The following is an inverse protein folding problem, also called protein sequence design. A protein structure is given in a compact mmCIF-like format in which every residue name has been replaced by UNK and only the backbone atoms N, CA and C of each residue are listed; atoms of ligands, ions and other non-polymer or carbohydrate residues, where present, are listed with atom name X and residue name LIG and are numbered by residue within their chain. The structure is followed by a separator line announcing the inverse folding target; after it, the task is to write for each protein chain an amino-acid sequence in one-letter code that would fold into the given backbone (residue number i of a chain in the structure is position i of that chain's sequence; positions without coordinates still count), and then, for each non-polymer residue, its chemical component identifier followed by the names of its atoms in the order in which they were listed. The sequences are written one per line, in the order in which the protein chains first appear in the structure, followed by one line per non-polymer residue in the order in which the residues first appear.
data_IF_129473849608
#
_entry.id   IF_129473849608
#
_cell.length_a   1.000
_cell.length_b   1.000
_cell.length_c   1.000
_cell.angle_alpha   90.00
_cell.angle_beta   90.00
_cell.angle_gamma   90.00
#
_symmetry.space_group_name_H-M   'P 1'
#
loop_
_entity.id
_entity.type
_entity.pdbx_description
1 polymer ?
#
# COMPACT_ATOMS: atom_id res chain seq x y z
N UNK A 1 -2.19 14.00 18.93
CA UNK A 1 -2.83 14.70 18.29
C UNK A 1 -2.78 14.91 16.89
N UNK A 2 -1.30 14.30 16.26
CA UNK A 2 -1.27 14.46 15.05
C UNK A 2 -2.30 13.61 13.75
N UNK A 3 -3.01 12.97 14.37
CA UNK A 3 -3.21 11.51 13.19
C UNK A 3 -5.12 11.74 13.32
N UNK A 4 -5.48 11.98 14.60
CA UNK A 4 -7.29 11.96 14.10
C UNK A 4 -7.51 13.04 13.11
N UNK A 5 -6.37 14.21 12.55
CA UNK A 5 -6.85 15.41 11.26
C UNK A 5 -6.46 13.99 10.22
N UNK A 6 -5.67 13.86 9.97
CA UNK A 6 -5.09 12.87 8.77
C UNK A 6 -6.44 11.90 8.65
N UNK A 7 -6.95 10.89 9.42
CA UNK A 7 -8.07 9.84 9.39
C UNK A 7 -9.24 10.56 8.95
N UNK A 8 -9.27 11.30 9.98
CA UNK A 8 -11.07 12.39 9.20
C UNK A 8 -10.76 12.94 8.04
N UNK A 9 -9.48 13.38 7.42
CA UNK A 9 -9.17 13.90 5.90
C UNK A 9 -9.39 12.73 5.00
N UNK A 10 -8.87 11.61 5.60
CA UNK A 10 -9.02 10.16 4.34
C UNK A 10 -10.24 9.90 4.34
N UNK A 11 -11.22 10.28 6.15
CA UNK A 11 -12.63 9.66 5.59
C UNK A 11 -13.18 10.58 4.90
N UNK A 12 -13.08 12.08 4.67
CA UNK A 12 -13.89 12.84 3.75
C UNK A 12 -13.13 13.35 2.68
N UNK A 13 -11.75 12.81 2.25
CA UNK A 13 -11.32 12.86 0.82
C UNK A 13 -11.45 11.92 -0.29
N UNK A 14 -11.87 10.49 0.45
CA UNK A 14 -11.92 9.75 0.04
C UNK A 14 -12.96 8.96 -0.53
N UNK A 15 -13.68 8.13 -1.60
CA UNK A 15 -14.65 7.79 -1.17
C UNK A 15 -14.86 6.31 -0.33
N UNK A 16 -15.89 6.33 0.40
CA UNK A 16 -17.50 6.69 0.06
C UNK A 16 -17.74 8.22 0.60
N UNK A 17 -16.59 8.92 1.19
CA UNK A 17 -16.95 9.88 2.28
C UNK A 17 -16.73 11.34 2.12
N UNK A 18 -16.29 11.65 0.51
CA UNK A 18 -16.31 13.01 -0.46
C UNK A 18 -17.44 12.95 -1.10
N UNK A 19 -18.09 11.91 -1.41
CA UNK A 19 -19.56 11.25 -1.88
C UNK A 19 -20.37 11.57 -1.51
N UNK A 20 -20.31 11.30 0.00
CA UNK A 20 -21.63 11.88 1.08
C UNK A 20 -21.68 13.26 0.99
N UNK A 21 -20.40 13.85 1.40
CA UNK A 21 -20.58 15.27 2.05
C UNK A 21 -21.19 16.31 0.74
N UNK A 22 -20.55 15.61 -0.72
CA UNK A 22 -21.20 16.39 -1.83
C UNK A 22 -22.18 16.45 -2.03
N UNK A 23 -23.21 15.24 -1.97
CA UNK A 23 -24.75 14.66 -1.76
C UNK A 23 -25.08 15.77 -1.04
N UNK A 24 -24.96 15.69 0.69
CA UNK A 24 -25.51 16.25 1.83
C UNK A 24 -25.06 17.79 1.07
N UNK A 25 -23.89 18.24 0.96
CA UNK A 25 -23.98 20.13 -0.02
C UNK A 25 -24.83 20.26 -1.00
N UNK A 26 -25.24 18.97 -2.27
CA UNK A 26 -26.07 19.76 -2.93
C UNK A 26 -27.52 19.66 -2.21
N UNK A 27 -27.79 18.94 -1.49
CA UNK A 27 -28.98 19.05 -0.63
C UNK A 27 -29.27 20.22 0.12
N UNK A 28 -28.25 21.03 0.53
CA UNK A 28 -28.54 22.12 1.04
C UNK A 28 -28.76 22.77 0.56
N UNK A 29 -27.92 23.03 -0.89
CA UNK A 29 -27.63 24.74 -2.23
C UNK A 29 -29.42 24.00 -2.68
N UNK A 30 -30.11 22.88 -2.85
CA UNK A 30 -31.58 23.05 -3.30
C UNK A 30 -32.13 23.84 -2.58
N UNK A 31 -32.01 23.97 -1.34
CA UNK A 31 -32.97 25.24 -0.46
C UNK A 31 -32.75 26.36 -1.01
N UNK A 32 -32.01 27.00 -1.87
CA UNK A 32 -32.50 28.03 -2.34
C UNK A 32 -31.89 28.40 -3.84
N UNK A 33 -31.55 27.03 -4.87
CA UNK A 33 -30.99 27.21 -6.23
C UNK A 33 -31.35 25.91 -6.33
N UNK A 34 -32.72 24.88 -6.32
CA UNK A 34 -33.09 23.92 -6.81
C UNK A 34 -32.44 23.12 -7.75
N UNK A 35 -32.24 23.51 -8.93
CA UNK A 35 -31.73 23.37 -10.15
C UNK A 35 -29.86 22.60 -9.68
N UNK A 36 -29.03 23.79 -9.38
CA UNK A 36 -27.69 23.61 -8.89
C UNK A 36 -27.58 22.58 -7.76
N UNK A 37 -28.39 22.34 -6.77
CA UNK A 37 -27.81 21.33 -5.63
C UNK A 37 -28.61 20.00 -6.31
N UNK A 38 -29.81 19.67 -7.27
CA UNK A 38 -30.06 18.80 -7.82
C UNK A 38 -28.86 18.34 -8.99
N UNK A 39 -28.16 18.70 -9.27
CA UNK A 39 -26.94 18.30 -10.33
C UNK A 39 -25.89 17.55 -9.79
N UNK A 40 -25.58 18.72 -8.34
CA UNK A 40 -24.25 18.24 -7.40
C UNK A 40 -24.85 16.79 -6.88
N UNK A 41 -26.06 16.86 -6.29
CA UNK A 41 -26.81 15.47 -5.86
C UNK A 41 -27.02 14.16 -7.17
N UNK A 42 -27.31 14.63 -8.15
CA UNK A 42 -27.01 13.72 -9.21
C UNK A 42 -25.69 13.17 -9.15
N UNK A 43 -24.44 14.03 -9.63
CA UNK A 43 -23.55 13.76 -9.97
C UNK A 43 -22.56 13.09 -9.13
N UNK A 44 -23.26 13.34 -7.87
CA UNK A 44 -22.40 12.41 -6.72
C UNK A 44 -22.94 10.78 -6.31
N UNK A 45 -24.36 10.77 -7.04
CA UNK A 45 -24.81 9.14 -7.44
C UNK A 45 -24.43 8.77 -8.34
N UNK A 46 -23.81 9.95 -9.31
CA UNK A 46 -23.26 9.11 -11.14
C UNK A 46 -21.55 8.76 -10.37
N UNK A 47 -21.12 9.62 -9.39
CA UNK A 47 -20.16 8.96 -9.07
C UNK A 47 -19.85 8.19 -8.18
N UNK A 48 -20.51 7.86 -7.29
CA UNK A 48 -20.88 6.78 -6.75
C UNK A 48 -20.74 5.18 -7.41
N UNK A 49 -22.09 5.50 -8.19
CA UNK A 49 -22.04 4.13 -9.40
C UNK A 49 -21.04 4.10 -10.07
N UNK A 50 -20.42 4.73 -10.77
CA UNK A 50 -19.19 4.61 -11.44
C UNK A 50 -18.17 4.25 -10.82
N UNK A 51 -17.93 4.57 -9.95
CA UNK A 51 -16.47 4.15 -8.43
C UNK A 51 -16.98 3.05 -7.89
N UNK A 52 -17.93 2.60 -7.82
CA UNK A 52 -18.83 1.02 -7.12
C UNK A 52 -18.89 0.26 -8.35
N UNK A 53 -18.11 0.32 -9.59
CA UNK A 53 -17.76 -0.24 -10.97
C UNK A 53 -16.86 -1.36 -10.88
N UNK A 54 -16.30 -2.34 -10.67
CA UNK A 54 -14.93 -3.50 -10.36
C UNK A 54 -14.33 -2.90 -11.72
N UNK A 55 -14.90 -2.64 -13.12
CA UNK A 55 -14.05 -2.09 -14.32
C UNK A 55 -13.66 -0.93 -13.96
N UNK A 56 -14.10 0.10 -13.38
CA UNK A 56 -13.51 1.24 -12.80
C UNK A 56 -12.61 1.18 -11.92
N UNK A 57 -12.49 0.21 -10.61
CA UNK A 57 -11.75 -0.26 -9.67
C UNK A 57 -10.09 -0.49 -10.45
N UNK A 58 -10.30 -1.75 -11.35
CA UNK A 58 -9.76 -2.10 -12.16
C UNK A 58 -8.90 -1.60 -12.88
N UNK A 59 -9.34 -0.53 -13.79
CA UNK A 59 -8.71 0.39 -14.39
C UNK A 59 -7.82 1.34 -13.89
N UNK A 60 -8.02 1.28 -12.48
CA UNK A 60 -7.42 2.57 -11.76
C UNK A 60 -6.42 1.83 -11.37
N UNK A 61 -6.11 0.66 -10.24
CA UNK A 61 -5.47 -0.24 -9.97
C UNK A 61 -4.33 -0.27 -11.25
N UNK A 62 -5.12 -0.74 -12.77
CA UNK A 62 -3.92 -1.33 -13.50
C UNK A 62 -3.23 -0.15 -14.38
N UNK A 63 -3.71 1.17 -13.62
CA UNK A 63 -2.78 2.56 -14.25
C UNK A 63 -1.51 2.17 -13.40
N UNK A 64 -1.65 1.78 -11.64
CA UNK A 64 -0.66 2.01 -10.66
C UNK A 64 0.28 0.55 -10.86
N UNK A 65 -0.50 -0.91 -11.34
CA UNK A 65 0.38 -1.84 -11.31
C UNK A 65 1.57 -2.32 -12.40
N UNK A 66 0.73 -1.33 -13.23
CA UNK A 66 1.54 -1.22 -14.90
C UNK A 66 2.90 -0.86 -14.40
N UNK A 67 3.25 0.08 -13.48
CA UNK A 67 4.73 0.86 -13.13
C UNK A 67 5.60 -0.28 -12.39
N UNK A 68 5.00 -1.50 -12.02
CA UNK A 68 5.89 -2.69 -11.33
C UNK A 68 5.53 -3.83 -11.92
N UNK A 69 6.95 -4.21 -12.72
CA UNK A 69 6.72 -5.85 -12.51
C UNK A 69 7.05 -6.99 -11.24
N UNK A 70 6.03 -7.83 -11.59
CA UNK A 70 6.31 -9.16 -10.18
C UNK A 70 8.18 -9.47 -10.48
N UNK A 71 8.68 -9.81 -9.26
CA UNK A 71 10.05 -9.96 -8.92
C UNK A 71 10.44 -11.06 -10.01
N UNK A 72 11.57 -11.33 -10.56
CA UNK A 72 12.37 -12.50 -11.04
C UNK A 72 13.57 -12.13 -10.23
N UNK A 73 14.04 -13.51 -9.34
CA UNK A 73 15.23 -13.47 -8.78
C UNK A 73 16.39 -12.91 -9.67
N UNK A 74 16.60 -12.86 -10.92
CA UNK A 74 17.31 -12.44 -11.45
C UNK A 74 17.32 -10.80 -12.24
N UNK A 75 16.14 -10.37 -11.07
CA UNK A 75 16.52 -8.76 -11.71
C UNK A 75 17.18 -8.15 -10.13
N UNK A 76 17.78 -8.87 -9.29
CA UNK A 76 18.81 -8.75 -8.65
C UNK A 76 20.44 -8.89 -9.74
N UNK A 77 20.53 -9.32 -10.51
CA UNK A 77 21.84 -9.30 -11.40
C UNK A 77 21.83 -8.44 -12.22
N UNK A 78 21.61 -6.96 -11.95
CA UNK A 78 21.58 -5.94 -13.07
C UNK A 78 22.78 -5.04 -12.84
N UNK A 79 24.33 -6.25 -12.40
CA UNK A 79 25.33 -5.06 -12.15
C UNK A 79 25.20 -4.46 -10.63
N UNK A 80 24.44 -4.05 -9.93
CA UNK A 80 24.14 -3.39 -8.64
C UNK A 80 24.71 -4.23 -7.68
N UNK A 81 24.83 -3.76 -6.45
CA UNK A 81 25.37 -4.44 -5.25
C UNK A 81 24.30 -5.55 -4.76
N UNK A 82 24.95 -6.99 -4.69
CA UNK A 82 24.06 -7.63 -3.67
C UNK A 82 23.25 -7.25 -3.26
N UNK A 83 21.46 -8.17 -3.28
CA UNK A 83 20.53 -7.56 -2.16
C UNK A 83 21.67 -8.48 -0.52
N UNK A 84 21.13 -7.21 0.43
CA UNK A 84 21.95 -7.70 1.75
C UNK A 84 20.57 -7.86 2.71
N UNK A 85 19.36 -7.73 2.71
CA UNK A 85 17.92 -7.87 3.53
C UNK A 85 16.69 -8.05 2.33
N UNK A 86 15.82 -8.25 3.07
CA UNK A 86 14.45 -8.25 2.55
C UNK A 86 13.84 -7.18 3.63
N UNK A 87 12.91 -6.32 3.53
CA UNK A 87 12.13 -5.25 3.77
C UNK A 87 11.09 -5.93 3.73
N UNK A 88 9.96 -6.26 5.05
CA UNK A 88 8.61 -6.05 4.88
C UNK A 88 7.99 -4.90 5.55
N UNK A 89 6.93 -4.50 4.88
CA UNK A 89 5.99 -2.86 4.92
C UNK A 89 4.86 -3.72 5.77
N UNK A 90 4.92 -2.88 7.02
CA UNK A 90 2.82 -3.43 7.62
C UNK A 90 2.20 -2.92 6.71
N UNK A 91 1.16 -3.35 6.69
CA UNK A 91 -0.36 -2.96 6.56
C UNK A 91 -1.51 -2.52 7.30
N UNK A 92 -1.16 -3.06 8.40
CA UNK A 92 -2.26 -2.59 9.25
C UNK A 92 -2.27 -3.91 10.04
N UNK A 93 -3.22 -4.06 11.23
CA UNK A 93 -3.90 -5.03 12.10
C UNK A 93 -4.83 -4.76 12.73
N UNK A 94 -5.24 -6.15 13.37
CA UNK A 94 -6.57 -6.52 13.96
C UNK A 94 -6.16 -5.97 15.80
N UNK A 95 -7.19 -5.36 16.25
CA UNK A 95 -6.96 -4.84 17.59
C UNK A 95 -7.99 -5.63 18.24
N UNK A 96 -7.34 -6.31 19.55
CA UNK A 96 -7.72 -6.82 20.46
C UNK A 96 -8.98 -8.48 19.87
N UNK A 97 -7.93 -9.04 18.90
CA UNK A 97 -8.29 -10.11 18.54
C UNK A 97 -9.01 -11.46 19.29
N UNK A 98 -10.41 -11.70 19.76
CA UNK A 98 -10.65 -12.89 20.26
C UNK A 98 -10.36 -14.27 20.05
N UNK A 99 -9.65 -14.38 19.15
CA UNK A 99 -8.99 -15.67 18.50
C UNK A 99 -7.67 -15.92 19.08
N UNK A 100 -7.27 -14.70 19.60
CA UNK A 100 -5.87 -14.28 19.71
C UNK A 100 -5.64 -14.28 21.65
N UNK A 101 -6.65 -14.55 22.35
CA UNK A 101 -6.61 -13.96 23.34
C UNK A 101 -7.20 -12.61 23.79
N UNK A 102 -7.84 -12.03 22.84
CA UNK A 102 -7.83 -10.17 22.77
C UNK A 102 -6.69 -9.24 23.00
N UNK A 103 -5.68 -10.12 22.20
CA UNK A 103 -4.10 -9.74 21.73
C UNK A 103 -4.47 -9.14 20.24
N UNK A 104 -3.99 -8.47 19.78
CA UNK A 104 -3.66 -7.79 18.79
C UNK A 104 -2.90 -8.48 17.65
N UNK A 105 -3.37 -8.22 16.55
CA UNK A 105 -2.39 -9.21 15.28
C UNK A 105 -2.51 -8.53 14.42
N UNK A 106 -1.73 -9.29 13.23
CA UNK A 106 -1.44 -8.78 12.02
C UNK A 106 -2.72 -8.72 10.99
N UNK A 107 -3.30 -7.64 10.26
CA UNK A 107 -4.20 -7.73 9.30
C UNK A 107 -3.63 -8.79 8.31
N UNK A 108 -4.91 -9.25 7.76
CA UNK A 108 -4.55 -9.95 6.30
C UNK A 108 -4.15 -8.82 5.41
N UNK A 109 -3.98 -8.27 4.89
CA UNK A 109 -2.69 -7.44 4.34
C UNK A 109 -1.42 -7.37 4.65
N UNK A 110 -1.21 -7.46 6.27
CA UNK A 110 0.56 -7.49 7.02
C UNK A 110 0.53 -8.92 6.63
N UNK A 111 -0.48 -10.15 6.93
CA UNK A 111 -0.35 -11.55 7.10
C UNK A 111 0.30 -12.17 5.55
N UNK A 112 -0.35 -11.16 4.53
CA UNK A 112 -0.63 -11.46 2.92
C UNK A 112 1.26 -11.06 2.59
N UNK A 113 1.73 -9.77 2.72
CA UNK A 113 3.20 -9.49 3.20
C UNK A 113 4.30 -10.47 3.52
N UNK A 114 3.84 -10.74 4.85
CA UNK A 114 4.48 -11.67 5.47
C UNK A 114 5.25 -12.78 5.28
N UNK A 115 3.73 -13.36 4.79
CA UNK A 115 3.90 -15.20 3.60
C UNK A 115 4.82 -15.20 2.78
N UNK A 116 4.59 -13.32 2.07
CA UNK A 116 5.67 -13.71 0.67
C UNK A 116 7.31 -13.29 0.95
N UNK A 117 7.15 -12.63 2.29
CA UNK A 117 8.84 -12.07 2.74
C UNK A 117 9.43 -13.26 3.29
N UNK A 118 8.41 -13.96 3.88
CA UNK A 118 8.90 -15.20 4.32
C UNK A 118 9.28 -16.43 3.34
N UNK A 119 8.76 -16.64 1.78
CA UNK A 119 8.91 -17.30 0.91
C UNK A 119 10.29 -16.79 -0.11
N UNK A 120 10.17 -15.56 0.28
CA UNK A 120 11.48 -14.78 -0.61
C UNK A 120 13.04 -14.93 0.43
N UNK A 121 12.92 -15.20 1.56
CA UNK A 121 13.60 -15.55 2.48
C UNK A 121 14.30 -17.21 2.57
N UNK A 122 13.39 -17.51 2.63
CA UNK A 122 13.52 -19.71 2.21
C UNK A 122 14.32 -19.66 0.64
N UNK A 123 14.22 -18.98 0.00
CA UNK A 123 14.77 -18.57 -1.67
C UNK A 123 16.16 -17.89 -1.65
N UNK A 124 16.51 -17.15 -0.83
CA UNK A 124 17.50 -16.38 -0.80
C UNK A 124 18.38 -16.28 0.50
N UNK A 125 18.19 -16.90 1.49
CA UNK A 125 18.44 -16.93 2.56
C UNK A 125 18.97 -15.56 3.30
N UNK A 126 18.46 -14.37 2.99
CA UNK A 126 18.33 -13.46 3.13
C UNK A 126 17.95 -13.16 4.78
N UNK A 127 18.85 -11.95 5.55
CA UNK A 127 17.89 -11.15 6.86
C UNK A 127 16.75 -10.66 6.17
N UNK A 128 15.58 -10.71 6.99
CA UNK A 128 14.71 -10.11 7.24
C UNK A 128 14.21 -8.71 8.13
N UNK A 129 14.22 -8.23 7.58
CA UNK A 129 13.88 -6.72 8.22
C UNK A 129 12.08 -6.14 7.80
N UNK A 130 11.53 -5.92 9.46
CA UNK A 130 10.60 -5.75 9.07
C UNK A 130 9.86 -4.20 9.53
N UNK A 131 9.63 -3.70 9.16
CA UNK A 131 9.07 -2.35 9.20
C UNK A 131 7.89 -1.90 9.21
N UNK A 132 7.14 -1.25 10.56
CA UNK A 132 5.53 -0.71 10.51
C UNK A 132 6.11 -0.25 12.25
N UNK A 133 5.26 1.32 12.26
CA UNK A 133 5.41 1.79 13.87
C UNK A 133 4.06 1.79 14.15
N UNK A 134 3.45 2.30 15.35
CA UNK A 134 2.10 2.47 15.75
C UNK A 134 1.71 3.90 15.70
N UNK A 135 0.98 4.46 14.11
CA UNK A 135 0.88 5.80 13.82
C UNK A 135 -0.42 6.12 14.33
N UNK A 136 -0.76 5.03 15.37
CA UNK A 136 -2.52 5.40 15.73
C UNK A 136 -2.00 5.53 17.83
N UNK A 137 -0.78 5.37 17.86
CA UNK A 137 -0.61 5.35 19.64
C UNK A 137 -1.08 4.11 19.89
N UNK A 138 -0.77 3.32 19.28
CA UNK A 138 -1.32 1.45 19.51
C UNK A 138 0.03 1.37 20.27
N UNK A 139 -0.21 0.50 21.58
CA UNK A 139 1.11 -0.02 22.89
C UNK A 139 1.69 -0.54 21.86
N UNK A 140 1.47 -1.65 21.24
CA UNK A 140 2.67 -2.61 20.51
C UNK A 140 2.91 -2.13 18.82
N UNK A 141 3.66 -1.45 18.88
CA UNK A 141 4.06 -1.61 17.14
C UNK A 141 3.64 -2.96 16.21
N UNK A 142 3.22 -2.52 15.06
CA UNK A 142 2.76 -3.40 14.07
C UNK A 142 4.01 -4.45 13.90
N UNK A 143 4.87 -3.53 13.70
CA UNK A 143 6.21 -4.58 13.13
C UNK A 143 6.73 -5.90 14.54
N UNK A 144 6.24 -5.25 15.42
CA UNK A 144 6.05 -6.46 16.51
C UNK A 144 5.51 -7.54 16.45
N UNK A 145 4.58 -7.11 15.78
CA UNK A 145 3.07 -8.10 15.54
C UNK A 145 3.98 -9.74 14.64
N UNK A 146 4.17 -8.04 13.07
CA UNK A 146 4.87 -9.16 12.35
C UNK A 146 6.22 -9.84 12.52
N UNK A 147 6.81 -9.66 13.11
CA UNK A 147 8.49 -10.70 14.12
C UNK A 147 7.17 -11.71 14.67
N UNK A 148 6.40 -11.00 15.71
CA UNK A 148 5.88 -12.62 16.43
C UNK A 148 4.86 -13.86 15.23
N UNK A 149 4.37 -12.86 14.00
CA UNK A 149 3.86 -14.15 13.42
C UNK A 149 4.95 -14.49 12.74
N UNK A 150 6.16 -13.99 11.52
CA UNK A 150 7.10 -14.73 11.10
C UNK A 150 7.80 -15.50 12.19
N UNK A 151 7.98 -15.46 13.24
CA UNK A 151 8.71 -16.48 13.70
C UNK A 151 7.92 -17.64 14.44
N UNK A 152 6.56 -17.31 14.95
CA UNK A 152 5.72 -18.70 15.02
C UNK A 152 5.07 -19.14 13.99
N UNK A 153 4.19 -18.93 13.17
CA UNK A 153 3.45 -19.29 12.28
C UNK A 153 4.55 -19.52 11.15
N UNK A 154 5.34 -18.79 10.08
CA UNK A 154 6.76 -19.08 9.49
C UNK A 154 7.91 -19.87 9.64
N UNK A 155 8.11 -20.20 11.07
CA UNK A 155 9.27 -20.51 11.52
C UNK A 155 10.54 -19.57 10.83
N UNK A 156 10.46 -18.12 10.63
CA UNK A 156 11.45 -17.48 10.31
C UNK A 156 12.00 -16.53 10.84
N UNK A 157 13.03 -16.28 10.90
CA UNK A 157 13.64 -15.43 12.00
C UNK A 157 13.61 -14.20 11.72
N UNK A 158 13.16 -13.14 13.01
CA UNK A 158 13.78 -11.53 12.06
C UNK A 158 14.77 -11.15 12.40
N UNK A 159 15.73 -10.28 11.87
CA UNK A 159 16.94 -9.74 12.69
C UNK A 159 16.86 -8.33 12.98
N UNK A 160 15.73 -7.85 11.80
CA UNK A 160 15.40 -6.43 12.78
C UNK A 160 14.39 -5.91 12.77
N UNK A 161 14.19 -4.84 13.59
CA UNK A 161 12.66 -4.44 13.84
C UNK A 161 12.58 -2.57 13.52
N UNK A 162 12.16 -2.35 12.75
CA UNK A 162 11.96 -0.77 12.47
C UNK A 162 10.34 -0.63 13.16
N UNK A 163 10.17 -0.16 14.35
CA UNK A 163 8.90 -0.05 15.30
C UNK A 163 8.34 1.42 15.46
N UNK A 164 9.45 2.22 14.70
CA UNK A 164 8.98 3.97 15.42
C UNK A 164 8.09 4.89 14.11
N UNK A 165 8.31 4.31 12.82
CA UNK A 165 7.99 5.20 11.96
C UNK A 165 5.92 5.35 11.84
N UNK A 166 5.39 6.04 11.78
CA UNK A 166 3.88 6.38 11.59
C UNK A 166 3.35 6.39 10.20
N UNK A 167 4.59 6.74 8.89
CA UNK A 167 4.29 6.79 7.76
C UNK A 167 5.37 6.51 6.75
N UNK A 168 5.01 5.44 5.09
CA UNK A 168 5.95 5.56 4.47
C UNK A 168 7.42 5.72 4.42
N UNK A 169 7.38 7.45 4.53
CA UNK A 169 8.58 8.05 4.32
C UNK A 169 9.51 7.78 5.92
N UNK A 170 8.95 7.36 7.00
CA UNK A 170 9.34 7.28 7.74
C UNK A 170 9.97 5.95 8.31
N UNK A 171 9.21 4.91 7.63
CA UNK A 171 9.74 3.84 6.88
C UNK A 171 10.91 3.69 6.57
N UNK A 172 11.20 4.07 5.59
CA UNK A 172 12.31 4.43 4.62
C UNK A 172 13.47 5.40 5.57
N UNK A 173 12.63 6.04 5.99
CA UNK A 173 14.28 6.84 7.02
C UNK A 173 14.88 6.27 8.08
N UNK A 174 13.78 5.68 8.59
CA UNK A 174 14.11 4.83 10.10
C UNK A 174 14.88 3.76 9.79
N UNK A 175 14.84 2.75 8.47
CA UNK A 175 15.03 1.44 7.86
C UNK A 175 16.54 2.03 7.39
N UNK A 176 16.53 2.97 6.58
CA UNK A 176 18.18 3.82 6.38
C UNK A 176 18.56 3.23 7.48
N UNK A 177 19.00 3.82 8.69
CA UNK A 177 19.89 3.90 9.85
C UNK A 177 19.92 2.39 9.89
N UNK A 178 19.30 1.77 10.30
CA UNK A 178 19.52 0.04 10.64
C UNK A 178 20.51 -0.53 9.57
N UNK A 179 19.80 -0.61 8.33
CA UNK A 179 20.91 -0.87 7.56
C UNK A 179 22.14 -0.29 7.19
N UNK A 180 22.18 1.03 7.36
CA UNK A 180 23.51 1.27 7.42
C UNK A 180 25.09 0.84 7.90
N UNK A 181 23.79 0.49 9.85
CA UNK A 181 24.78 0.18 10.58
C UNK A 181 24.88 -1.22 10.52
N UNK A 182 24.10 -2.20 9.37
CA UNK A 182 24.83 -3.03 8.66
C UNK A 182 25.70 -3.29 7.79
N UNK A 183 25.63 -2.49 7.23
CA UNK A 183 26.23 -2.21 5.89
C UNK A 183 25.87 -3.34 4.87
N UNK A 184 24.69 -2.93 5.18
CA UNK A 184 23.38 -3.13 3.73
C UNK A 184 23.22 -2.20 2.71
N UNK A 185 23.69 -2.54 1.77
CA UNK A 185 23.20 -0.93 0.77
C UNK A 185 22.29 -1.60 -0.66
N UNK A 186 21.77 -2.28 -0.72
CA UNK A 186 20.77 -2.96 -1.08
C UNK A 186 19.84 -3.89 -0.46
N UNK A 187 18.40 -3.84 -0.79
CA UNK A 187 17.18 -4.80 -0.46
C UNK A 187 16.07 -5.19 -1.42
N UNK A 188 15.79 -6.40 -1.14
CA UNK A 188 14.25 -6.34 -1.57
C UNK A 188 13.21 -5.76 -0.57
N UNK A 189 12.32 -4.98 -1.22
CA UNK A 189 11.20 -4.46 -0.74
C UNK A 189 9.74 -5.18 -1.07
N UNK A 190 9.26 -5.38 0.16
CA UNK A 190 8.18 -6.58 -0.20
C UNK A 190 7.52 -5.30 0.57
N UNK A 191 6.17 -5.46 -0.19
CA UNK A 191 4.42 -4.76 0.01
C UNK A 191 3.54 -4.74 -1.27
N UNK A 192 2.49 -4.67 -1.27
CA UNK A 192 1.27 -5.36 -2.45
C UNK A 192 1.32 -4.23 -3.66
N UNK A 193 1.76 -5.17 -4.81
CA UNK A 193 1.70 -4.20 -5.83
C UNK A 193 1.07 -2.58 -5.75
N UNK A 194 -0.05 -2.54 -5.71
CA UNK A 194 -0.62 -1.08 -5.47
C UNK A 194 0.28 0.62 -4.53
N UNK A 195 0.40 -0.48 -4.00
CA UNK A 195 1.71 0.49 -2.54
C UNK A 195 3.07 0.28 -3.01
N UNK A 196 3.31 -0.89 -4.05
CA UNK A 196 4.59 -0.38 -4.31
C UNK A 196 5.86 0.66 -5.07
N UNK A 197 4.70 1.70 -6.23
CA UNK A 197 5.20 2.82 -6.37
C UNK A 197 5.65 3.63 -4.82
N UNK A 198 5.05 3.90 -4.37
CA UNK A 198 5.12 5.19 -3.48
C UNK A 198 6.06 4.27 -2.37
N UNK A 199 6.27 2.87 -1.97
CA UNK A 199 6.93 2.75 -1.20
C UNK A 199 8.84 2.40 -2.26
N UNK A 200 8.93 2.56 -3.22
CA UNK A 200 10.04 2.59 -3.94
C UNK A 200 10.50 4.10 -3.65
N UNK A 201 9.57 5.13 -4.29
CA UNK A 201 9.64 6.41 -3.84
C UNK A 201 10.57 6.67 -2.98
N UNK A 202 9.78 6.69 -1.75
CA UNK A 202 10.26 6.87 -0.37
C UNK A 202 11.35 6.57 0.17
N UNK A 203 11.73 4.94 -0.24
CA UNK A 203 12.96 4.51 -0.10
C UNK A 203 14.07 5.24 -1.11
N UNK A 204 14.17 4.97 -2.44
CA UNK A 204 14.89 5.74 -3.08
C UNK A 204 15.20 7.26 -2.49
N UNK A 205 13.97 8.09 -2.23
CA UNK A 205 14.62 9.38 -2.14
C UNK A 205 15.37 9.33 -0.19
N UNK A 206 15.03 8.62 0.12
CA UNK A 206 16.25 7.93 1.32
C UNK A 206 17.73 7.26 1.19
N UNK A 207 17.67 7.62 -0.50
CA UNK A 207 18.92 7.04 -0.51
C UNK A 207 19.40 5.12 -0.86
N UNK A 208 18.12 4.64 -0.18
CA UNK A 208 17.94 3.24 0.01
C UNK A 208 18.23 2.44 -1.46
N UNK A 209 18.53 1.68 -2.13
CA UNK A 209 18.40 1.09 -3.19
C UNK A 209 17.37 -0.19 -3.48
N UNK A 210 16.41 -0.27 -3.37
CA UNK A 210 15.24 -1.30 -3.81
C UNK A 210 15.34 -2.03 -4.43
N UNK A 211 15.24 -3.52 -4.38
CA UNK A 211 14.36 -4.40 -5.75
C UNK A 211 12.99 -4.72 -5.08
N UNK A 212 12.01 -4.25 -5.91
CA UNK A 212 10.65 -3.92 -5.57
C UNK A 212 10.29 -5.88 -5.86
N UNK A 213 9.63 -5.92 -4.89
CA UNK A 213 9.08 -7.44 -4.66
C UNK A 213 7.56 -7.45 -4.37
N UNK A 214 6.86 -6.98 -5.14
CA UNK A 214 5.59 -6.86 -5.18
C UNK A 214 5.15 -7.97 -5.17
N UNK A 215 3.16 -8.00 -4.59
CA UNK A 215 2.74 -9.23 -4.30
C UNK A 215 1.24 -8.67 -4.66
N UNK A 216 0.51 -9.75 -4.26
CA UNK A 216 -1.33 -9.16 -4.47
C UNK A 216 -1.67 -8.37 -5.42
N UNK A 217 -0.88 -8.59 -6.88
CA UNK A 217 -1.29 -7.83 -7.78
C UNK A 217 -3.03 -8.20 -8.30
N UNK A 218 -4.15 -6.72 -8.35
CA UNK A 218 -5.03 -7.48 -8.84
C UNK A 218 -5.74 -7.58 -10.34
N UNK A 219 -4.68 -7.22 -10.85
CA UNK A 219 -5.31 -6.92 -12.53
C UNK A 219 -4.64 -8.01 -13.27
N UNK A 220 -4.01 -9.29 -12.21
CA UNK A 220 -3.55 -10.51 -13.13
C UNK A 220 -4.63 -11.52 -13.27
N UNK A 221 -5.76 -11.22 -12.16
CA UNK A 221 -6.63 -12.13 -12.43
C UNK A 221 -7.60 -11.91 -13.48
N UNK A 222 -7.78 -12.65 -14.08
CA UNK A 222 -8.61 -12.38 -16.20
C UNK A 222 -10.29 -12.92 -15.04
N UNK A 223 -10.33 -13.59 -14.26
CA UNK A 223 -12.09 -14.68 -14.36
C UNK A 223 -12.94 -13.49 -14.29
N UNK A 224 -12.71 -12.21 -13.08
CA UNK A 224 -14.04 -12.00 -12.97
C UNK A 224 -14.25 -10.64 -13.80
N UNK A 225 -13.35 -10.66 -15.09
CA UNK A 225 -13.58 -9.36 -15.89
C UNK A 225 -14.80 -9.30 -16.74
N UNK A 226 -15.57 -10.57 -17.49
CA UNK A 226 -16.26 -10.36 -18.81
C UNK A 226 -17.89 -10.21 -18.31
N UNK A 227 -18.14 -10.83 -17.24
CA UNK A 227 -19.98 -10.37 -17.02
C UNK A 227 -20.25 -9.53 -15.98
N UNK A 228 -19.63 -9.44 -14.84
CA UNK A 228 -19.78 -9.13 -13.30
C UNK A 228 -19.11 -7.58 -13.49
N UNK A 229 -18.03 -7.26 -13.99
CA UNK A 229 -17.42 -6.04 -13.96
C UNK A 229 -17.78 -4.48 -14.26
N UNK A 230 -19.49 -4.79 -14.82
CA UNK A 230 -20.15 -3.29 -15.32
C UNK A 230 -21.26 -3.10 -14.08
N UNK A 231 -21.39 -4.18 -13.12
CA UNK A 231 -22.82 -4.00 -11.92
C UNK A 231 -21.68 -3.42 -10.63
N UNK A 232 -22.31 -2.32 -10.50
CA UNK A 232 -21.88 -2.24 -9.08
C UNK A 232 -21.81 -2.68 -7.93
N UNK A 233 -20.66 -2.49 -7.10
CA UNK A 233 -20.33 -3.29 -5.65
C UNK A 233 -19.36 -2.90 -4.92
N UNK A 234 -19.73 -3.43 -3.74
CA UNK A 234 -19.33 -2.95 -2.63
C UNK A 234 -17.60 -3.56 -2.82
N UNK A 235 -17.04 -4.34 -3.65
CA UNK A 235 -15.61 -4.59 -3.63
C UNK A 235 -15.22 -3.62 -4.73
N UNK A 236 -15.93 -2.91 -6.13
CA UNK A 236 -15.63 -1.88 -7.16
C UNK A 236 -15.34 -0.87 -6.40
N UNK A 237 -16.04 -0.51 -5.34
CA UNK A 237 -16.23 0.60 -4.88
C UNK A 237 -14.71 0.65 -3.82
N UNK A 238 -14.14 0.00 -2.93
CA UNK A 238 -12.94 -0.44 -1.98
C UNK A 238 -11.99 -0.41 -3.05
N UNK A 239 -11.65 -1.20 -3.82
CA UNK A 239 -10.75 -1.17 -5.17
C UNK A 239 -10.79 0.59 -5.47
N UNK A 240 -11.43 0.97 -6.23
CA UNK A 240 -11.64 2.22 -6.62
C UNK A 240 -11.05 2.91 -5.68
N UNK A 241 -11.22 3.26 -4.09
CA UNK A 241 -10.80 3.81 -2.72
C UNK A 241 -9.12 3.66 -2.50
N UNK A 242 -9.07 2.31 -2.77
CA UNK A 242 -7.17 2.07 -2.58
C UNK A 242 -6.83 2.41 -3.94
N UNK A 243 -7.02 2.54 -4.81
CA UNK A 243 -6.36 2.99 -6.00
C UNK A 243 -6.01 4.59 -6.13
N UNK A 244 -7.70 5.12 -5.79
CA UNK A 244 -7.62 6.86 -5.47
C UNK A 244 -6.66 6.90 -4.23
N UNK A 245 -6.70 6.69 -3.39
CA UNK A 245 -5.77 6.83 -1.91
C UNK A 245 -3.91 6.94 -2.67
N UNK A 246 -3.98 5.75 -3.01
CA UNK A 246 -2.15 5.63 -3.61
C UNK A 246 -1.91 6.63 -4.93
N UNK A 247 -3.21 7.27 -5.77
CA UNK A 247 -3.07 8.34 -6.44
C UNK A 247 -2.49 9.70 -6.00
N UNK A 248 -3.87 10.05 -5.24
CA UNK A 248 -3.21 11.09 -4.06
C UNK A 248 -2.12 11.04 -3.70
N UNK A 249 -1.76 9.88 -2.82
CA UNK A 249 -0.53 9.88 -1.80
C UNK A 249 0.56 10.26 -2.81
N UNK A 250 0.84 9.19 -3.70
CA UNK A 250 1.98 10.05 -5.30
C UNK A 250 2.08 11.53 -5.68
N UNK A 251 1.10 11.82 -5.60
CA UNK A 251 0.34 13.05 -6.15
C UNK A 251 1.11 14.19 -5.07
N UNK A 252 0.57 14.54 -3.66
CA UNK A 252 1.10 14.60 -2.57
C UNK A 252 2.54 14.37 -2.50
N UNK A 253 3.12 13.70 -2.76
CA UNK A 253 4.56 13.42 -2.54
C UNK A 253 5.69 13.70 -3.88
N UNK A 254 4.86 14.07 -4.85
CA UNK A 254 5.44 15.44 -6.33
C UNK A 254 5.63 16.74 -5.97
N UNK A 255 4.18 16.89 -4.95
CA UNK A 255 3.81 18.77 -4.65
C UNK A 255 5.07 19.05 -3.65
N UNK A 256 5.12 18.10 -2.79
CA UNK A 256 5.93 18.14 -1.49
C UNK A 256 7.38 18.24 -1.67
N UNK A 257 7.73 17.15 -2.37
CA UNK A 257 9.45 17.00 -2.65
C UNK A 257 9.61 16.57 -3.66
N UNK A 258 9.33 17.30 -4.84
CA UNK A 258 9.77 17.30 -6.07
C UNK A 258 9.58 16.13 -6.97
N UNK A 259 10.08 16.33 -8.32
CA UNK A 259 10.37 15.38 -9.55
C UNK A 259 10.78 13.87 -8.58
N UNK A 260 9.93 12.76 -8.76
CA UNK A 260 10.07 11.91 -8.23
C UNK A 260 11.43 11.30 -9.92
N UNK A 261 12.20 10.40 -9.87
CA UNK A 261 13.04 10.19 -10.59
C UNK A 261 12.69 8.99 -10.05
N UNK A 262 11.47 8.38 -11.09
CA UNK A 262 11.21 6.52 -11.46
C UNK A 262 12.54 6.16 -11.97
N UNK A 263 13.64 5.48 -11.64
CA UNK A 263 14.27 4.75 -12.20
C UNK A 263 13.71 3.29 -13.41
N UNK A 264 13.35 3.28 -14.46
CA UNK A 264 12.17 2.35 -14.70
C UNK A 264 13.04 1.13 -14.05
N UNK A 265 12.32 0.22 -13.68
CA UNK A 265 12.50 -0.99 -13.39
C UNK A 265 12.54 -1.82 -15.05
N UNK A 266 13.54 -2.29 -15.51
CA UNK A 266 13.90 -2.69 -16.89
C UNK A 266 12.78 -3.22 -17.90
N UNK A 267 12.18 -2.65 -18.47
CA UNK A 267 10.64 -2.84 -19.63
C UNK A 267 11.05 -4.41 -19.53
N UNK A 268 9.61 -5.45 -19.10
CA UNK A 268 9.91 -6.67 -19.84
C UNK A 268 10.40 -6.65 -21.21
N UNK A 269 11.00 -7.87 -21.81
CA UNK A 269 11.64 -8.26 -22.49
C UNK A 269 10.46 -8.81 -23.72
N UNK A 270 9.86 -8.17 -24.53
CA UNK A 270 8.52 -8.37 -24.90
C UNK A 270 8.94 -10.07 -25.56
N UNK A 271 8.59 -10.64 -25.21
CA UNK A 271 8.19 -12.65 -25.63
C UNK A 271 8.18 -12.55 -26.74
N UNK A 272 8.97 -12.33 -27.54
CA UNK A 272 8.42 -13.14 -29.30
C UNK A 272 7.80 -15.02 -28.93
#
# INVERSE_FOLDING_TARGET
LVDIASKIQALFLLPPGIIIVTALLGFLIQIRWLLAGSFIVALSFAALLILSLPFTGQRLMADIESRISPLRLTDAADGGPAPGAIIILGGGRYTEAPEYGNRDSVSQVTLERIRYGAHLHRLTGLPILVSSGSPYGEQVPEAELMKTALESDFQVAVKWIESQSANTLENARYTKIMLAQAKVRRAYLVTHAFHMPRAVWSFENEGIHTIPAPMGFTTLNKEDRETLGYFPSASGLHLSSIALREHLGMLWYKLKHGKVKFSPATKPATAN
#
